data_IF_104195755225
#
_entry.id   IF_104195755225
#
_cell.length_a   1.000
_cell.length_b   1.000
_cell.length_c   1.000
_cell.angle_alpha   90.00
_cell.angle_beta   90.00
_cell.angle_gamma   90.00
#
_symmetry.space_group_name_H-M   'P 1'
#
loop_
_entity.id
_entity.type
_entity.pdbx_description
1 polymer ?
#
# COMPACT_ATOMS: atom_id res chain seq x y z
N UNK A 1 19.07 76.02 -16.03
CA UNK A 1 17.91 75.47 -14.87
C UNK A 1 18.63 74.00 -15.00
N UNK A 2 18.90 73.14 -14.51
CA UNK A 2 19.04 72.74 -13.69
C UNK A 2 17.41 71.51 -13.87
N UNK A 3 18.00 70.31 -14.08
CA UNK A 3 17.61 68.97 -13.03
C UNK A 3 17.94 67.64 -13.79
N UNK A 4 18.33 67.64 -12.31
CA UNK A 4 19.31 66.10 -12.15
C UNK A 4 17.85 65.46 -11.48
N UNK A 5 17.72 64.26 -11.90
CA UNK A 5 16.81 63.19 -11.51
C UNK A 5 16.98 61.76 -12.06
N UNK A 6 18.51 61.49 -11.30
CA UNK A 6 18.39 60.30 -10.44
C UNK A 6 17.54 58.55 -10.13
N UNK A 7 18.04 57.81 -10.39
CA UNK A 7 17.82 56.52 -9.69
C UNK A 7 16.41 55.85 -9.97
N UNK A 8 17.03 54.55 -10.78
CA UNK A 8 16.74 53.09 -9.65
C UNK A 8 16.50 52.23 -11.23
N UNK A 9 17.34 50.86 -10.91
CA UNK A 9 17.14 49.75 -11.98
C UNK A 9 16.22 49.12 -11.30
N UNK A 10 15.04 48.91 -12.31
CA UNK A 10 14.36 48.18 -11.89
C UNK A 10 14.67 46.84 -11.41
N UNK A 11 14.88 46.59 -9.95
CA UNK A 11 15.13 45.10 -9.29
C UNK A 11 13.79 44.70 -8.87
N UNK A 12 12.95 44.31 -9.87
CA UNK A 12 12.08 43.59 -9.97
C UNK A 12 11.96 41.97 -9.64
N UNK A 13 12.21 41.43 -8.63
CA UNK A 13 12.17 40.67 -7.98
C UNK A 13 11.48 39.38 -9.01
N UNK A 14 12.80 39.02 -9.64
CA UNK A 14 12.06 37.24 -9.71
C UNK A 14 11.90 36.78 -8.59
N UNK A 15 10.40 36.88 -8.02
CA UNK A 15 9.82 36.31 -7.39
C UNK A 15 9.81 34.50 -7.37
N UNK A 16 11.02 33.89 -6.98
CA UNK A 16 11.16 32.54 -6.99
C UNK A 16 9.60 31.84 -6.49
N UNK A 17 8.92 31.35 -7.72
CA UNK A 17 8.11 30.70 -7.68
C UNK A 17 9.09 29.16 -7.80
N UNK A 18 9.18 29.05 -6.23
CA UNK A 18 9.63 27.70 -5.59
C UNK A 18 8.17 27.51 -5.01
N UNK A 19 7.09 27.49 -5.73
CA UNK A 19 5.76 26.26 -5.61
C UNK A 19 6.27 25.26 -5.56
N UNK A 20 6.23 25.03 -3.75
CA UNK A 20 6.29 24.12 -2.68
C UNK A 20 6.04 23.08 -3.77
N UNK A 21 6.63 22.26 -4.92
CA UNK A 21 5.89 20.79 -5.42
C UNK A 21 5.48 20.29 -3.90
N UNK A 22 4.65 20.52 -3.12
CA UNK A 22 4.12 19.50 -2.42
C UNK A 22 3.88 17.90 -3.32
N UNK A 23 5.16 16.92 -3.44
CA UNK A 23 5.09 16.05 -3.72
C UNK A 23 4.03 15.34 -2.60
N UNK A 24 2.90 15.09 -3.81
CA UNK A 24 1.62 14.40 -2.72
C UNK A 24 2.40 13.12 -2.28
N UNK A 25 2.73 12.80 -1.28
CA UNK A 25 3.65 11.54 -0.80
C UNK A 25 3.01 10.56 -0.99
N UNK A 26 2.97 9.44 -1.29
CA UNK A 26 2.36 8.32 -1.78
C UNK A 26 2.16 7.68 -0.31
N UNK A 27 1.27 8.00 0.18
CA UNK A 27 1.09 7.47 1.61
C UNK A 27 0.54 5.78 2.33
N UNK A 28 1.66 5.15 1.27
CA UNK A 28 1.53 3.41 2.03
C UNK A 28 2.51 2.92 2.88
N UNK A 29 2.38 2.80 4.19
CA UNK A 29 3.69 1.63 4.30
C UNK A 29 2.51 0.82 5.23
N UNK A 30 3.05 -0.41 5.98
CA UNK A 30 3.20 -1.36 6.79
C UNK A 30 3.22 -1.06 8.32
N UNK A 31 1.57 -1.14 8.71
CA UNK A 31 1.62 -0.57 10.13
C UNK A 31 1.37 -2.11 10.96
N UNK A 32 0.93 -3.18 10.44
CA UNK A 32 0.76 -4.63 11.08
C UNK A 32 1.65 -5.65 10.64
N UNK A 33 2.89 -6.63 11.03
CA UNK A 33 3.06 -5.74 12.07
C UNK A 33 3.69 -4.46 12.39
N UNK A 34 4.72 -3.76 13.71
CA UNK A 34 4.90 -2.53 13.66
C UNK A 34 5.85 -2.32 12.84
N UNK A 35 5.58 -1.25 11.97
CA UNK A 35 7.10 -1.06 10.93
C UNK A 35 7.90 -0.10 11.47
N UNK A 36 9.49 -0.57 10.95
CA UNK A 36 10.41 0.95 11.01
C UNK A 36 10.39 2.20 10.75
N UNK A 37 8.93 2.11 9.81
CA UNK A 37 9.22 3.30 8.67
C UNK A 37 7.56 3.41 9.04
N UNK A 38 7.74 5.02 9.96
CA UNK A 38 6.34 5.80 9.93
C UNK A 38 5.88 6.70 8.74
N UNK A 39 6.18 6.44 8.25
CA UNK A 39 5.47 7.02 6.69
C UNK A 39 6.14 6.34 5.35
N UNK A 40 5.60 6.33 4.03
CA UNK A 40 6.01 6.33 2.71
C UNK A 40 7.43 6.01 2.36
N UNK A 41 7.78 4.89 1.83
CA UNK A 41 8.88 4.80 1.07
C UNK A 41 8.83 4.04 0.20
N UNK A 42 8.89 5.22 -0.72
CA UNK A 42 9.13 4.59 -2.80
C UNK A 42 10.80 3.89 -3.05
N UNK A 43 10.66 2.75 -3.55
CA UNK A 43 12.14 2.26 -4.39
C UNK A 43 11.98 2.38 -5.74
N UNK A 44 12.05 3.92 -6.02
CA UNK A 44 12.30 4.04 -7.52
C UNK A 44 13.12 3.30 -8.51
N UNK A 45 13.86 2.89 -8.02
CA UNK A 45 15.49 2.54 -8.49
C UNK A 45 14.88 0.74 -8.28
N UNK A 46 14.70 0.15 -7.64
CA UNK A 46 14.72 -1.22 -7.20
C UNK A 46 15.78 -1.53 -6.88
N UNK A 47 16.31 -1.02 -5.64
CA UNK A 47 17.30 -1.57 -5.29
C UNK A 47 17.61 -1.66 -3.69
N UNK A 48 16.22 -1.14 -2.80
CA UNK A 48 16.32 -1.25 -1.78
C UNK A 48 15.74 -2.25 -1.21
N UNK A 49 16.71 -3.36 -0.01
CA UNK A 49 16.41 -3.86 0.56
C UNK A 49 14.64 -3.36 1.56
N UNK A 50 15.92 -2.70 3.10
CA UNK A 50 14.69 -2.53 3.53
C UNK A 50 14.73 -1.06 3.23
N UNK A 51 13.91 0.18 4.02
CA UNK A 51 13.89 1.27 3.29
C UNK A 51 15.18 2.39 4.83
N UNK A 52 14.73 1.33 6.11
CA UNK A 52 15.64 1.38 7.22
C UNK A 52 16.14 0.51 7.68
N UNK A 53 17.45 0.69 7.66
CA UNK A 53 18.25 -0.25 8.79
C UNK A 53 18.53 0.00 10.52
N UNK A 54 17.60 0.94 10.91
CA UNK A 54 17.82 1.05 12.54
C UNK A 54 16.46 -0.26 12.93
N UNK A 55 16.79 -1.19 13.53
CA UNK A 55 15.72 -2.13 14.09
C UNK A 55 14.67 -1.03 14.53
N UNK A 56 13.61 -1.84 14.66
CA UNK A 56 11.93 -1.21 15.23
C UNK A 56 11.68 -1.73 16.27
N UNK A 57 10.50 -1.79 16.52
CA UNK A 57 9.96 -2.40 17.80
C UNK A 57 10.01 -4.00 16.99
N UNK A 58 10.04 -5.15 17.75
CA UNK A 58 10.23 -6.26 17.94
C UNK A 58 8.77 -7.04 18.26
N UNK A 59 8.03 -7.53 17.45
CA UNK A 59 6.92 -8.49 17.53
C UNK A 59 7.13 -9.69 17.23
N UNK A 60 6.18 -10.69 18.54
CA UNK A 60 6.95 -12.44 18.33
C UNK A 60 5.43 -12.69 17.71
N UNK A 61 6.09 -13.08 17.30
CA UNK A 61 5.36 -14.54 16.68
C UNK A 61 5.83 -16.48 16.53
N UNK A 62 5.21 -17.39 16.52
CA UNK A 62 5.62 -18.69 15.64
C UNK A 62 5.39 -18.81 14.56
N UNK A 63 6.43 -19.80 14.21
CA UNK A 63 7.03 -20.36 13.11
C UNK A 63 5.60 -20.93 12.29
N UNK A 64 5.34 -20.64 10.81
CA UNK A 64 3.99 -21.17 10.54
C UNK A 64 2.72 -20.37 11.40
N UNK A 65 2.58 -19.23 12.02
CA UNK A 65 1.49 -18.62 12.89
C UNK A 65 1.03 -17.92 11.57
N UNK A 66 -0.36 -17.81 11.62
CA UNK A 66 -1.29 -17.12 10.54
C UNK A 66 -1.55 -15.83 11.37
N UNK A 67 -0.65 -14.51 10.62
CA UNK A 67 -0.48 -13.39 11.38
C UNK A 67 -1.49 -11.89 10.60
N UNK A 68 -2.27 -11.03 11.15
CA UNK A 68 -2.85 -10.23 10.86
C UNK A 68 -1.62 -9.33 10.47
N UNK A 69 -1.82 -8.56 9.27
CA UNK A 69 -1.37 -7.52 8.30
C UNK A 69 -2.05 -6.35 8.17
N UNK A 70 -1.42 -5.08 8.59
CA UNK A 70 -2.29 -4.14 7.81
C UNK A 70 -0.84 -2.53 7.36
N UNK A 71 -1.95 -2.05 6.45
CA UNK A 71 -1.30 -1.16 5.96
C UNK A 71 -1.81 -0.31 5.46
N UNK A 72 -2.11 0.98 5.72
CA UNK A 72 -2.45 1.97 5.19
C UNK A 72 -2.72 2.26 3.68
N UNK A 73 -4.56 2.59 3.30
CA UNK A 73 -4.86 2.44 2.02
C UNK A 73 -4.53 4.02 1.55
N UNK A 74 -4.32 3.87 0.39
CA UNK A 74 -3.23 5.00 -0.42
C UNK A 74 -4.28 4.82 -1.67
N UNK A 75 -4.46 6.52 -2.32
CA UNK A 75 -4.99 6.99 -3.50
C UNK A 75 -4.74 6.35 -4.76
N UNK A 76 -3.57 5.59 -4.76
CA UNK A 76 -3.02 4.67 -5.69
C UNK A 76 -3.65 3.17 -5.46
N UNK A 77 -4.38 2.96 -6.89
CA UNK A 77 -4.97 1.41 -6.94
C UNK A 77 -4.50 0.22 -7.49
N UNK A 78 -4.79 -0.64 -6.69
CA UNK A 78 -4.29 -2.08 -7.06
C UNK A 78 -3.00 -2.34 -7.30
N UNK A 79 -2.14 -3.26 -7.86
CA UNK A 79 -1.19 -4.41 -7.54
C UNK A 79 -1.37 -5.06 -6.85
N UNK A 80 -0.43 -5.42 -6.02
CA UNK A 80 -0.33 -6.87 -4.92
C UNK A 80 1.25 -6.85 -4.40
N UNK A 81 0.58 -7.35 -3.25
CA UNK A 81 1.91 -7.18 -2.07
C UNK A 81 2.80 -8.25 -2.32
N UNK A 82 4.19 -8.18 -2.40
CA UNK A 82 4.95 -9.47 -1.42
C UNK A 82 5.23 -9.32 -0.21
N UNK A 83 5.70 -10.63 0.71
CA UNK A 83 5.67 -10.53 1.33
C UNK A 83 7.24 -11.39 1.24
N UNK A 84 8.23 -10.57 1.89
CA UNK A 84 9.40 -11.53 1.81
C UNK A 84 10.20 -11.61 3.35
N UNK A 85 10.89 -12.38 3.97
CA UNK A 85 11.38 -12.51 4.92
C UNK A 85 13.06 -12.66 4.87
N UNK A 86 14.07 -11.92 6.12
CA UNK A 86 15.17 -12.11 6.11
C UNK A 86 15.85 -12.40 7.21
N UNK A 87 17.13 -12.96 7.66
CA UNK A 87 17.45 -12.49 9.18
C UNK A 87 17.94 -11.30 9.37
N UNK A 88 17.12 -11.46 11.14
CA UNK A 88 18.32 -9.80 11.09
C UNK A 88 19.53 -9.35 10.93
N UNK A 89 19.94 -8.41 10.16
CA UNK A 89 21.37 -8.15 9.37
C UNK A 89 21.76 -8.49 8.25
N UNK A 90 20.78 -9.18 7.70
CA UNK A 90 21.05 -9.58 6.17
C UNK A 90 19.68 -8.99 5.37
N UNK A 91 19.24 -7.78 5.50
CA UNK A 91 18.41 -6.81 5.06
C UNK A 91 18.41 -6.57 3.65
N UNK A 92 19.12 -7.08 3.02
CA UNK A 92 19.36 -6.89 1.01
C UNK A 92 18.54 -7.27 0.19
N UNK A 93 18.55 -5.89 -1.01
CA UNK A 93 17.40 -6.40 -1.68
C UNK A 93 17.21 -8.02 -2.49
N UNK A 94 18.34 -8.72 -2.54
CA UNK A 94 18.63 -10.26 -2.88
C UNK A 94 18.15 -11.15 -2.27
N UNK A 95 18.35 -10.55 -0.35
CA UNK A 95 18.17 -11.77 0.23
C UNK A 95 16.68 -11.50 0.08
N UNK A 96 15.67 -10.59 0.03
CA UNK A 96 14.28 -10.32 0.29
C UNK A 96 13.79 -11.25 -0.99
N UNK A 97 14.37 -10.77 -2.51
CA UNK A 97 13.76 -10.97 -3.16
C UNK A 97 13.71 -12.68 -3.50
N UNK A 98 15.04 -13.42 -2.99
CA UNK A 98 14.72 -14.93 -2.94
C UNK A 98 14.11 -15.38 -2.26
N UNK A 99 14.12 -14.96 -0.79
CA UNK A 99 13.11 -15.42 0.23
C UNK A 99 11.55 -14.90 0.66
N UNK A 100 11.27 -14.60 -0.80
CA UNK A 100 9.50 -13.90 -1.04
C UNK A 100 9.12 -15.46 -0.85
N UNK A 101 8.21 -15.64 -0.19
CA UNK A 101 7.06 -16.40 0.73
C UNK A 101 5.76 -16.16 0.54
N UNK A 102 4.90 -15.06 0.23
CA UNK A 102 3.63 -14.95 0.29
C UNK A 102 3.31 -13.84 -0.98
N UNK A 103 1.83 -13.65 -1.59
CA UNK A 103 1.51 -12.93 -2.43
C UNK A 103 -0.05 -12.31 -1.67
N UNK A 104 -0.34 -11.57 -1.77
CA UNK A 104 -1.91 -11.36 -1.65
C UNK A 104 -2.16 -9.55 -2.33
N UNK A 105 -3.28 -9.46 -2.48
CA UNK A 105 -3.60 -8.30 -3.53
C UNK A 105 -3.85 -7.33 -2.87
N UNK A 106 -3.59 -6.06 -3.31
CA UNK A 106 -3.10 -4.33 -2.38
C UNK A 106 -4.36 -4.01 -2.05
N UNK A 107 -5.56 -4.68 -2.42
CA UNK A 107 -6.99 -3.52 -1.82
C UNK A 107 -7.64 -5.04 -1.22
N UNK A 108 -6.70 -6.02 -0.50
CA UNK A 108 -7.23 -7.02 0.26
C UNK A 108 -7.91 -6.46 1.73
N UNK A 109 -8.72 -7.15 2.51
CA UNK A 109 -9.40 -7.23 3.87
C UNK A 109 -10.50 -6.50 3.71
N UNK A 110 -11.38 -6.74 5.02
CA UNK A 110 -12.90 -6.37 4.65
C UNK A 110 -13.28 -4.99 5.29
N UNK A 111 -11.98 -3.81 5.63
CA UNK A 111 -11.79 -2.70 6.17
C UNK A 111 -11.28 -1.88 4.43
N UNK A 112 -10.85 -2.17 3.59
CA UNK A 112 -9.89 -1.64 2.59
C UNK A 112 -10.88 -1.51 1.45
N UNK A 113 -11.80 -0.51 2.37
CA UNK A 113 -13.17 0.10 1.32
C UNK A 113 -13.20 1.78 1.25
N UNK A 114 -13.33 2.60 0.25
CA UNK A 114 -12.73 3.71 -0.04
C UNK A 114 -14.05 4.09 0.27
N UNK A 115 -13.93 5.77 1.49
CA UNK A 115 -15.08 6.42 2.00
C UNK A 115 -15.81 7.08 0.25
N UNK A 116 -16.94 7.29 0.39
CA UNK A 116 -18.03 7.97 -0.52
C UNK A 116 -17.95 6.70 -1.89
N UNK A 117 -17.68 6.95 -3.01
CA UNK A 117 -17.92 6.20 -3.89
C UNK A 117 -17.06 4.66 -4.17
N UNK A 118 -17.94 3.50 -4.18
CA UNK A 118 -16.85 2.25 -4.57
C UNK A 118 -17.21 1.95 -5.71
N UNK A 119 -16.33 3.03 -6.53
CA UNK A 119 -15.81 2.59 -8.13
C UNK A 119 -14.90 1.79 -7.99
N UNK A 120 -14.47 1.32 -9.29
CA UNK A 120 -13.08 0.63 -9.41
C UNK A 120 -11.86 1.52 -9.31
N UNK A 121 -12.12 2.85 -9.17
CA UNK A 121 -10.88 3.88 -9.52
C UNK A 121 -11.18 4.85 -8.41
N UNK A 122 -11.91 4.45 -7.40
CA UNK A 122 -12.27 5.35 -6.07
C UNK A 122 -11.26 5.12 -5.94
N UNK A 123 -10.70 6.90 -5.22
CA UNK A 123 -9.51 7.36 -4.25
C UNK A 123 -9.82 6.80 -2.63
N UNK A 124 -9.26 7.52 -1.88
CA UNK A 124 -9.08 7.64 -0.39
C UNK A 124 -10.38 8.32 -0.22
N UNK A 125 -10.53 9.02 -0.29
CA UNK A 125 -11.49 10.22 -0.12
C UNK A 125 -11.33 10.82 1.60
N UNK A 126 -10.92 10.01 2.67
CA UNK A 126 -11.00 9.82 3.73
C UNK A 126 -10.18 10.70 4.62
N UNK A 127 -8.98 11.32 4.24
CA UNK A 127 -7.92 12.00 4.78
C UNK A 127 -7.04 11.03 5.03
N UNK A 128 -5.41 11.31 5.02
CA UNK A 128 -4.30 10.41 4.73
C UNK A 128 -4.29 9.40 6.02
N UNK A 129 -4.19 8.28 5.72
CA UNK A 129 -3.82 7.20 7.17
C UNK A 129 -4.87 6.92 8.02
N UNK A 130 -6.50 6.92 7.17
CA UNK A 130 -7.57 6.72 7.85
C UNK A 130 -8.07 5.13 7.26
N UNK A 131 -7.73 4.87 6.09
CA UNK A 131 -8.17 3.42 6.00
C UNK A 131 -7.23 2.17 6.37
N UNK A 132 -7.55 1.44 7.17
CA UNK A 132 -6.51 -0.09 6.81
C UNK A 132 -7.10 -0.73 5.60
N UNK A 133 -5.77 -1.04 5.11
CA UNK A 133 -5.72 -2.49 3.95
C UNK A 133 -5.07 -3.76 4.69
N UNK A 134 -5.11 -4.56 3.89
CA UNK A 134 -4.24 -5.92 4.42
C UNK A 134 -5.46 -7.62 4.92
N UNK A 135 -4.79 -8.03 5.08
CA UNK A 135 -5.98 -9.28 6.01
C UNK A 135 -5.07 -9.92 6.39
N UNK A 136 -5.53 -11.67 5.98
CA UNK A 136 -4.06 -12.90 7.00
C UNK A 136 -2.84 -13.09 6.32
N UNK A 137 -1.52 -12.95 6.55
CA UNK A 137 -1.10 -14.37 6.14
C UNK A 137 0.16 -14.98 6.97
N UNK A 138 0.14 -16.25 6.11
CA UNK A 138 1.18 -17.34 7.26
C UNK A 138 2.78 -17.13 6.71
N UNK A 139 3.08 -17.23 8.02
CA UNK A 139 4.82 -17.42 8.02
C UNK A 139 5.23 -18.64 8.27
N UNK A 140 6.42 -18.24 6.96
CA UNK A 140 7.26 -19.45 7.08
C UNK A 140 7.10 -20.49 8.13
N UNK A 141 7.04 -22.05 7.66
CA UNK A 141 6.57 -23.05 8.66
C UNK A 141 8.17 -23.58 8.60
N UNK A 142 8.99 -23.71 8.04
CA UNK A 142 10.47 -23.83 7.67
C UNK A 142 11.53 -23.40 8.47
N UNK A 143 11.43 -22.21 8.95
CA UNK A 143 12.27 -21.52 9.82
C UNK A 143 12.71 -21.87 11.05
N UNK A 144 13.97 -21.47 11.91
CA UNK A 144 13.69 -21.72 12.94
C UNK A 144 13.78 -20.48 13.95
N UNK A 145 13.98 -20.92 15.14
CA UNK A 145 13.73 -19.35 16.10
C UNK A 145 14.66 -18.47 15.55
N UNK A 146 14.82 -17.53 15.99
CA UNK A 146 15.28 -16.52 16.22
C UNK A 146 14.61 -14.79 15.38
N UNK A 147 15.71 -13.91 15.46
CA UNK A 147 15.50 -12.36 14.93
C UNK A 147 15.11 -12.39 13.33
N UNK A 148 14.18 -11.99 12.83
CA UNK A 148 13.66 -11.85 11.37
C UNK A 148 13.25 -10.67 11.05
N UNK A 149 13.16 -9.80 10.01
CA UNK A 149 12.57 -8.86 9.35
C UNK A 149 11.76 -9.41 8.55
N UNK A 150 10.27 -8.68 8.50
CA UNK A 150 9.12 -8.99 7.63
C UNK A 150 9.20 -7.78 6.67
N UNK A 151 9.50 -7.67 5.68
CA UNK A 151 9.41 -6.97 4.27
C UNK A 151 8.26 -7.12 3.75
N UNK A 152 7.48 -5.94 3.64
CA UNK A 152 6.28 -6.06 2.73
C UNK A 152 6.34 -4.67 1.47
N UNK A 153 6.22 -5.22 0.50
CA UNK A 153 6.55 -4.46 -0.58
C UNK A 153 5.41 -4.65 -1.67
N UNK A 154 4.78 -3.29 -2.21
CA UNK A 154 3.67 -3.20 -2.47
C UNK A 154 4.12 -2.63 -3.88
N UNK A 155 3.76 -3.73 -5.38
CA UNK A 155 4.20 -3.47 -6.55
C UNK A 155 3.03 -3.26 -7.63
N UNK A 156 2.65 -2.67 -8.61
CA UNK A 156 2.12 -2.64 -9.49
C UNK A 156 0.49 -1.60 -9.24
N UNK A 157 0.78 -0.77 -8.69
CA UNK A 157 0.20 0.52 -8.02
C UNK A 157 0.26 1.53 -9.48
N UNK A 158 -1.11 1.60 -9.63
CA UNK A 158 -1.82 2.07 -10.72
C UNK A 158 -2.08 3.94 -10.06
N UNK A 159 -2.57 4.53 -10.73
CA UNK A 159 -2.57 6.05 -10.59
C UNK A 159 -3.42 6.47 -9.50
N UNK A 160 -3.29 7.38 -9.01
CA UNK A 160 -4.03 8.43 -7.81
C UNK A 160 -4.99 9.26 -8.36
N UNK A 161 -6.08 9.67 -7.78
CA UNK A 161 -7.42 10.16 -7.85
C UNK A 161 -7.69 9.96 -9.39
N UNK A 162 -7.67 9.15 -10.13
CA UNK A 162 -7.75 9.50 -11.81
C UNK A 162 -7.47 10.24 -12.43
N UNK A 163 -6.09 10.58 -11.91
CA UNK A 163 -5.22 11.50 -12.62
C UNK A 163 -3.99 10.18 -12.94
N UNK A 164 -3.95 10.19 -13.97
CA UNK A 164 -3.36 8.49 -14.62
C UNK A 164 -2.05 8.65 -15.40
N UNK A 165 -1.41 9.51 -15.11
CA UNK A 165 -0.05 9.68 -15.55
C UNK A 165 1.07 10.04 -15.03
N UNK A 166 1.22 9.18 -13.55
CA UNK A 166 2.25 9.01 -12.71
C UNK A 166 2.73 7.71 -12.74
N UNK A 167 3.71 7.26 -12.40
CA UNK A 167 5.06 6.19 -12.31
C UNK A 167 4.45 5.03 -11.60
N UNK A 168 4.41 3.94 -11.71
CA UNK A 168 4.65 2.98 -10.99
C UNK A 168 5.41 3.13 -9.37
N UNK A 169 5.26 3.69 -8.35
CA UNK A 169 5.93 3.78 -7.71
C UNK A 169 6.60 2.54 -6.58
N UNK A 170 7.29 1.55 -6.58
CA UNK A 170 7.14 0.53 -5.54
C UNK A 170 7.70 0.66 -4.20
N UNK A 171 6.48 0.85 -3.14
CA UNK A 171 6.60 1.06 -1.89
C UNK A 171 7.17 -0.37 -1.04
N UNK A 172 7.80 0.07 -0.05
CA UNK A 172 8.87 -0.69 0.93
C UNK A 172 8.29 -0.48 2.43
N UNK A 173 8.25 -1.10 3.13
CA UNK A 173 8.43 -0.88 4.55
C UNK A 173 8.99 -2.91 5.14
N UNK A 174 9.74 -2.73 6.46
CA UNK A 174 9.89 -3.62 6.71
C UNK A 174 9.38 -3.59 8.52
N UNK A 175 9.43 -4.89 8.56
CA UNK A 175 8.75 -4.83 10.31
C UNK A 175 10.18 -5.46 11.13
N UNK A 176 10.76 -5.44 11.91
CA UNK A 176 10.94 -6.62 12.93
C UNK A 176 10.09 -7.30 13.90
N UNK A 177 10.42 -8.82 13.19
CA UNK A 177 9.90 -9.78 14.27
C UNK A 177 11.11 -10.91 14.62
N UNK A 178 10.33 -11.61 16.06
CA UNK A 178 10.86 -12.87 16.71
C UNK A 178 9.85 -13.98 16.05
N UNK A 179 10.85 -15.11 15.54
CA UNK A 179 10.08 -16.36 15.99
C UNK A 179 10.35 -16.93 17.40
N UNK A 180 9.52 -17.70 17.90
CA UNK A 180 9.76 -18.05 19.13
C UNK A 180 9.69 -19.49 19.22
N UNK A 181 9.10 -20.28 17.98
CA UNK A 181 9.13 -22.00 17.72
C UNK A 181 10.09 -22.46 16.80
N UNK A 182 10.30 -23.36 16.41
CA UNK A 182 11.00 -23.98 15.26
C UNK A 182 9.62 -24.26 14.49
N UNK A 183 9.87 -24.18 12.81
CA UNK A 183 8.46 -24.65 12.15
C UNK A 183 9.16 -26.26 12.06
N UNK A 184 7.48 -26.33 11.69
CA UNK A 184 7.22 -28.33 11.43
C UNK A 184 7.66 -28.56 10.04
N UNK A 185 7.72 -27.51 9.25
CA UNK A 185 8.23 -28.67 7.63
C UNK A 185 10.27 -28.45 8.15
N UNK A 186 10.46 -28.67 7.04
CA UNK A 186 11.85 -29.31 6.70
C UNK A 186 12.66 -28.30 5.98
N UNK A 187 11.88 -28.18 4.62
CA UNK A 187 12.34 -26.87 3.62
C UNK A 187 11.46 -25.99 3.35
N UNK A 188 11.56 -25.33 3.03
CA UNK A 188 10.71 -24.42 2.02
C UNK A 188 10.19 -24.85 0.84
N UNK A 189 8.99 -24.21 0.84
CA UNK A 189 8.10 -25.04 -0.49
C UNK A 189 8.83 -24.24 -1.81
N UNK A 190 8.65 -24.71 -3.14
CA UNK A 190 9.08 -24.67 -4.34
C UNK A 190 8.61 -23.29 -4.84
N UNK A 191 7.29 -23.32 -4.51
CA UNK A 191 6.80 -21.45 -4.79
C UNK A 191 5.89 -20.72 -3.35
N UNK A 192 6.03 -19.48 -3.75
CA UNK A 192 5.55 -18.63 -2.76
C UNK A 192 3.69 -18.68 -2.58
N UNK A 193 3.15 -18.76 -1.54
CA UNK A 193 1.25 -18.80 -1.52
C UNK A 193 1.31 -17.57 -2.12
N UNK A 194 -0.12 -17.84 -2.82
CA UNK A 194 -0.53 -16.48 -3.12
C UNK A 194 -2.13 -16.85 -2.41
N UNK A 195 -2.67 -15.74 -1.97
CA UNK A 195 -4.31 -15.18 -1.98
C UNK A 195 -4.94 -13.97 -2.58
N UNK A 196 -5.51 -14.31 -3.73
CA UNK A 196 -6.09 -13.34 -4.65
C UNK A 196 -7.82 -12.77 -3.68
N UNK A 197 -7.94 -12.17 -4.58
CA UNK A 197 -8.89 -11.12 -4.21
C UNK A 197 -8.96 -9.96 -3.52
N UNK A 198 -8.80 -8.73 -4.42
CA UNK A 198 -9.24 -7.61 -3.83
C UNK A 198 -10.33 -6.74 -4.05
N UNK A 199 -11.20 -5.44 -3.32
CA UNK A 199 -12.11 -4.60 -3.76
C UNK A 199 -12.37 -4.76 -5.07
N UNK A 200 -11.58 -4.43 -6.14
CA UNK A 200 -12.08 -4.64 -7.57
C UNK A 200 -12.37 -5.72 -8.10
N UNK A 201 -11.70 -6.62 -8.28
CA UNK A 201 -11.76 -8.26 -8.64
C UNK A 201 -13.61 -8.47 -8.36
N UNK A 202 -13.17 -8.19 -6.76
CA UNK A 202 -15.10 -8.49 -6.41
C UNK A 202 -16.05 -7.60 -7.07
N UNK A 203 -15.88 -6.19 -7.08
CA UNK A 203 -16.61 -5.17 -7.60
C UNK A 203 -17.12 -5.52 -8.82
N UNK A 204 -16.11 -6.20 -9.44
CA UNK A 204 -16.28 -6.59 -11.28
C UNK A 204 -16.41 -7.85 -11.47
N UNK A 205 -16.84 -9.01 -10.78
CA UNK A 205 -16.90 -10.28 -10.81
C UNK A 205 -16.08 -11.01 -11.45
N UNK A 206 -14.59 -10.50 -10.94
CA UNK A 206 -13.44 -11.41 -11.92
C UNK A 206 -12.99 -12.43 -11.27
N UNK A 207 -13.55 -13.05 -10.41
CA UNK A 207 -13.02 -14.10 -9.31
C UNK A 207 -12.68 -13.41 -8.11
N UNK A 208 -11.35 -14.61 -7.26
CA UNK A 208 -11.19 -14.28 -5.78
C UNK A 208 -9.53 -14.87 -6.01
N UNK A 209 -9.18 -15.22 -7.28
CA UNK A 209 -8.11 -15.86 -7.46
C UNK A 209 -6.99 -15.20 -8.04
N UNK A 210 -7.52 -13.53 -8.37
CA UNK A 210 -6.71 -12.66 -9.05
C UNK A 210 -6.77 -11.44 -8.53
N UNK A 211 -5.67 -10.61 -8.73
CA UNK A 211 -5.27 -9.23 -8.04
C UNK A 211 -5.47 -7.73 -9.45
N UNK A 212 -6.00 -7.08 -9.07
CA UNK A 212 -6.11 -6.15 -10.18
C UNK A 212 -4.57 -4.70 -9.87
N UNK A 213 -4.10 -4.73 -11.70
CA UNK A 213 -3.23 -4.14 -11.11
C UNK A 213 -2.90 -3.20 -12.55
N UNK A 214 -1.92 -2.70 -12.30
CA UNK A 214 -1.26 -1.76 -13.24
C UNK A 214 -0.65 -2.01 -14.26
N UNK A 215 -0.43 -2.02 -15.25
CA UNK A 215 0.74 -2.68 -16.23
C UNK A 215 1.26 -3.71 -16.48
N UNK A 216 1.81 -4.39 -15.28
CA UNK A 216 2.57 -5.39 -15.25
C UNK A 216 2.30 -5.97 -14.08
N UNK A 217 2.51 -7.46 -14.01
CA UNK A 217 1.88 -8.29 -13.02
C UNK A 217 3.19 -8.47 -11.58
N UNK A 218 4.61 -8.32 -12.30
CA UNK A 218 5.81 -8.90 -12.68
C UNK A 218 6.57 -8.41 -11.71
N UNK A 219 7.23 -7.92 -10.91
CA UNK A 219 8.30 -7.06 -9.81
C UNK A 219 9.60 -6.68 -10.84
N UNK A 220 9.59 -5.66 -11.34
CA UNK A 220 10.62 -5.29 -12.42
C UNK A 220 10.54 -3.78 -12.09
N UNK A 221 12.20 -3.28 -12.60
CA UNK A 221 12.58 -2.27 -12.46
C UNK A 221 12.26 -1.03 -13.85
N UNK A 222 10.54 -1.13 -13.87
CA UNK A 222 10.05 -0.23 -14.38
C UNK A 222 9.50 0.76 -13.77
N UNK A 223 9.43 2.00 -14.52
CA UNK A 223 8.88 3.40 -14.16
C UNK A 223 7.80 3.79 -15.12
N UNK A 224 7.22 2.39 -15.50
CA UNK A 224 5.88 3.18 -16.61
C UNK A 224 4.93 4.15 -16.17
N UNK A 225 5.18 4.90 -16.55
CA UNK A 225 3.96 5.84 -17.03
C UNK A 225 2.56 6.20 -18.04
N UNK A 226 1.64 5.83 -17.25
CA UNK A 226 0.78 5.99 -18.25
C UNK A 226 0.83 7.22 -18.85
N UNK A 227 -0.19 7.37 -20.11
CA UNK A 227 -0.97 8.79 -20.32
C UNK A 227 -2.79 8.64 -19.08
N UNK A 228 -2.69 9.99 -19.39
CA UNK A 228 -4.28 10.06 -18.67
C UNK A 228 -5.54 9.99 -19.64
N UNK A 229 -5.18 9.41 -20.76
CA UNK A 229 -6.09 9.39 -22.10
C UNK A 229 -6.00 8.12 -22.71
N UNK A 230 -4.95 7.36 -21.93
CA UNK A 230 -4.87 5.45 -22.59
C UNK A 230 -4.86 4.82 -21.40
N UNK A 231 -4.59 5.34 -20.24
CA UNK A 231 -4.39 4.22 -18.97
C UNK A 231 -5.37 2.96 -18.69
N UNK A 232 -6.55 3.21 -18.93
CA UNK A 232 -7.42 2.15 -18.21
C UNK A 232 -6.74 0.66 -19.40
N UNK A 233 -6.40 0.63 -20.17
CA UNK A 233 -5.77 -0.54 -21.10
C UNK A 233 -4.94 -1.10 -20.61
N UNK A 234 -4.26 -0.68 -19.53
CA UNK A 234 -3.12 -1.27 -18.46
C UNK A 234 -3.65 -1.50 -17.49
N UNK A 235 -4.47 -1.58 -17.11
CA UNK A 235 -5.04 -2.15 -15.80
C UNK A 235 -6.09 -3.79 -16.35
N UNK A 236 -5.35 -4.54 -15.43
CA UNK A 236 -5.55 -6.13 -15.68
C UNK A 236 -5.82 -6.41 -14.64
N UNK A 237 -6.25 -8.07 -14.69
CA UNK A 237 -6.80 -8.52 -13.64
C UNK A 237 -5.62 -10.13 -14.15
N UNK A 238 -4.83 -10.60 -12.50
CA UNK A 238 -4.40 -11.80 -13.01
C UNK A 238 -3.64 -12.31 -11.87
N UNK A 239 -2.95 -12.88 -11.90
CA UNK A 239 -2.14 -13.84 -10.72
C UNK A 239 -0.75 -13.38 -10.81
N UNK A 240 0.14 -12.92 -9.67
CA UNK A 240 1.52 -12.02 -9.65
C UNK A 240 2.05 -13.26 -10.43
N UNK A 241 2.94 -12.90 -11.47
CA UNK A 241 4.20 -13.82 -12.12
C UNK A 241 4.56 -14.52 -11.54
N UNK A 242 5.66 -14.22 -10.77
CA UNK A 242 6.58 -15.20 -9.86
C UNK A 242 5.66 -16.11 -9.64
N UNK A 243 4.99 -15.79 -8.96
CA UNK A 243 3.36 -17.52 -8.54
C UNK A 243 3.14 -18.14 -9.80
N UNK A 244 2.43 -17.13 -11.26
CA UNK A 244 2.60 -18.12 -12.22
C UNK A 244 3.63 -18.38 -12.84
N UNK A 245 4.66 -18.02 -12.95
CA UNK A 245 6.16 -19.25 -13.52
C UNK A 245 6.58 -20.04 -12.58
N UNK A 246 6.62 -20.27 -11.22
CA UNK A 246 6.65 -21.20 -10.45
C UNK A 246 5.67 -22.28 -10.51
N UNK A 247 4.30 -22.24 -10.59
CA UNK A 247 3.35 -22.93 -10.19
C UNK A 247 3.36 -23.66 -11.70
N UNK A 248 4.06 -22.91 -13.12
CA UNK A 248 4.37 -24.30 -14.42
C UNK A 248 5.55 -24.91 -14.52
N UNK A 249 6.23 -24.08 -13.20
CA UNK A 249 7.90 -24.88 -13.50
C UNK A 249 7.53 -26.45 -12.33
N UNK A 250 6.24 -26.50 -11.43
CA UNK A 250 6.13 -27.33 -10.71
C UNK A 250 5.30 -28.56 -11.25
N UNK A 251 5.59 -29.65 -11.43
CA UNK A 251 4.49 -30.45 -11.81
C UNK A 251 3.51 -30.97 -11.17
N UNK A 252 2.61 -31.25 -11.41
CA UNK A 252 0.97 -31.01 -10.69
C UNK A 252 0.91 -32.05 -9.62
N UNK A 253 1.83 -32.56 -8.75
CA UNK A 253 1.68 -33.36 -7.80
C UNK A 253 1.83 -32.30 -6.66
N UNK A 254 2.76 -31.01 -6.37
CA UNK A 254 3.15 -30.65 -5.02
C UNK A 254 2.98 -29.20 -4.78
N UNK A 255 1.95 -29.00 -4.73
CA UNK A 255 0.86 -27.68 -4.22
C UNK A 255 -0.23 -27.43 -3.96
N UNK A 256 -1.13 -27.27 -2.07
CA UNK A 256 -2.45 -27.11 -2.22
C UNK A 256 -2.60 -25.67 -2.52
N UNK A 257 -3.39 -25.36 -3.11
CA UNK A 257 -4.44 -24.17 -3.17
C UNK A 257 -5.31 -24.42 -2.12
N UNK A 258 -4.78 -23.35 -0.48
CA UNK A 258 -5.82 -23.32 0.22
C UNK A 258 -6.84 -22.22 -0.24
N UNK A 259 -8.25 -22.42 -0.65
CA UNK A 259 -9.40 -21.66 -0.79
C UNK A 259 -9.73 -21.54 1.01
N UNK A 260 -10.08 -20.33 0.77
CA UNK A 260 -10.35 -19.41 2.37
C UNK A 260 -11.44 -19.58 1.88
N UNK A 261 -12.58 -20.52 2.36
CA UNK A 261 -14.02 -20.05 2.93
C UNK A 261 -14.36 -21.11 4.29
N UNK A 262 -14.05 -20.19 4.99
CA UNK A 262 -15.34 -20.96 6.55
C UNK A 262 -16.42 -21.14 6.53
N UNK A 263 -17.09 -22.78 6.38
CA UNK A 263 -18.36 -23.02 6.10
C UNK A 263 -18.42 -23.60 7.83
N UNK A 264 -19.38 -22.58 8.74
CA UNK A 264 -19.73 -23.19 9.52
C UNK A 264 -20.18 -24.78 9.29
N UNK A 265 -19.93 -25.55 10.38
CA UNK A 265 -20.86 -27.12 10.35
C UNK A 265 -21.76 -26.10 11.67
N UNK A 266 -23.10 -27.14 11.43
CA UNK A 266 -24.20 -27.84 12.17
C UNK A 266 -24.20 -28.76 11.51
N UNK A 267 -24.33 -29.65 12.37
CA UNK A 267 -24.86 -30.78 12.04
C UNK A 267 -26.47 -31.11 12.39
N UNK A 268 -26.96 -32.67 12.05
CA UNK A 268 -28.21 -32.98 12.27
C UNK A 268 -29.32 -33.37 11.48
N UNK A 269 -29.42 -34.37 10.39
CA UNK A 269 -30.44 -35.17 9.84
C UNK A 269 -31.77 -35.27 10.27
N UNK A 270 -32.25 -36.08 9.03
CA UNK A 270 -33.11 -36.17 8.66
C UNK A 270 -34.27 -35.79 7.64
N UNK A 271 -34.46 -36.11 6.23
CA UNK A 271 -35.62 -35.98 5.52
C UNK A 271 -36.45 -37.03 5.30
N UNK A 272 -38.08 -36.47 5.46
CA UNK A 272 -38.08 -37.23 4.16
C UNK A 272 -39.54 -36.38 3.34
N UNK A 273 -39.70 -36.10 2.41
CA UNK A 273 -40.42 -36.53 1.29
C UNK A 273 -41.41 -35.46 0.60
N UNK A 274 -41.95 -35.20 -0.74
CA UNK A 274 -42.14 -33.67 -0.47
C UNK A 274 -44.28 -33.90 -0.81
N UNK A 275 -44.79 -32.75 -1.04
CA UNK A 275 -46.40 -32.41 -0.91
C UNK A 275 -46.33 -31.51 -1.31
N UNK A 276 -47.26 -30.96 -3.17
CA UNK A 276 -47.52 -30.05 -3.55
C UNK A 276 -47.94 -28.85 -3.43
N UNK A 277 -47.92 -28.04 -4.40
CA UNK A 277 -48.79 -26.94 -4.87
C UNK A 277 -49.67 -26.13 -3.30
N UNK A 278 -49.05 -24.69 -3.45
CA UNK A 278 -50.40 -23.92 -4.44
C UNK A 278 -49.84 -22.34 -4.33
N UNK A 279 -49.83 -21.19 -5.76
CA UNK A 279 -50.27 -19.95 -5.60
C UNK A 279 -49.34 -18.86 -5.11
N UNK A 280 -49.23 -17.72 -6.53
CA UNK A 280 -48.65 -16.81 -6.72
C UNK A 280 -49.84 -15.81 -5.91
N UNK A 281 -49.13 -14.06 -5.43
CA UNK A 281 -49.93 -13.53 -5.37
C UNK A 281 -48.66 -12.15 -5.48
N UNK A 282 -49.18 -11.57 -6.77
CA UNK A 282 -48.44 -10.08 -7.04
C UNK A 282 -49.59 -9.21 -6.26
N UNK A 283 -48.04 -8.28 -6.00
CA UNK A 283 -48.47 -6.64 -5.81
C UNK A 283 -47.66 -5.86 -5.18
N UNK A 284 -47.24 -5.39 -6.70
CA UNK A 284 -47.33 -3.48 -7.00
C UNK A 284 -47.63 -2.68 -5.40
N UNK A 285 -46.14 -2.23 -5.41
CA UNK A 285 -46.72 -0.90 -5.63
C UNK A 285 -45.39 0.31 -4.91
N UNK A 286 -45.52 1.21 -6.44
CA UNK A 286 -44.12 2.68 -6.23
C UNK A 286 -44.82 3.37 -5.96
N UNK A 287 -44.47 4.32 -5.15
CA UNK A 287 -44.27 6.06 -5.40
C UNK A 287 -43.21 6.53 -5.72
N UNK A 288 -42.97 7.31 -6.71
CA UNK A 288 -42.35 8.28 -7.09
C UNK A 288 -42.38 9.55 -5.99
N UNK A 289 -41.13 9.75 -5.41
CA UNK A 289 -41.03 11.11 -4.81
C UNK A 289 -39.79 11.65 -4.87
N UNK A 290 -39.56 12.57 -6.01
CA UNK A 290 -39.11 14.27 -6.27
C UNK A 290 -37.76 14.58 -5.51
N UNK A 291 -36.77 14.71 -6.18
CA UNK A 291 -35.58 14.93 -6.19
C UNK A 291 -35.52 16.84 -5.83
N UNK A 292 -34.94 17.00 -4.12
CA UNK A 292 -34.85 18.79 -3.80
C UNK A 292 -33.78 19.27 -4.66
N UNK A 293 -33.86 20.37 -5.46
CA UNK A 293 -33.25 21.11 -6.31
C UNK A 293 -31.83 21.50 -5.33
N UNK A 294 -30.67 21.80 -5.97
CA UNK A 294 -29.74 22.29 -5.47
C UNK A 294 -29.41 23.72 -4.90
N UNK A 295 -29.86 24.06 -3.84
CA UNK A 295 -29.81 25.53 -3.02
C UNK A 295 -28.33 25.97 -3.36
N UNK A 296 -28.03 27.30 -3.31
CA UNK A 296 -26.83 28.44 -3.98
C UNK A 296 -25.45 28.06 -3.00
N UNK A 297 -24.84 28.61 -3.34
CA UNK A 297 -23.29 28.72 -2.84
C UNK A 297 -23.30 29.78 -1.55
N UNK A 298 -23.05 29.10 -0.76
CA UNK A 298 -22.46 29.69 0.32
C UNK A 298 -21.16 30.31 0.30
N UNK A 299 -20.88 31.57 0.38
CA UNK A 299 -19.29 31.78 0.38
C UNK A 299 -18.67 31.96 1.46
N UNK A 300 -17.47 31.28 1.61
CA UNK A 300 -16.58 31.18 2.85
C UNK A 300 -16.36 32.46 3.64
N UNK A 301 -16.63 32.79 4.79
CA UNK A 301 -16.31 33.81 5.48
C UNK A 301 -14.74 33.81 5.91
N UNK A 302 -13.96 34.88 5.71
CA UNK A 302 -12.42 35.18 5.96
C UNK A 302 -12.50 35.23 7.13
N UNK A 303 -11.68 34.47 7.61
CA UNK A 303 -11.08 34.14 8.93
C UNK A 303 -10.01 34.92 9.32
N UNK A 304 -9.96 35.64 10.28
CA UNK A 304 -9.12 36.84 10.49
C UNK A 304 -7.60 36.23 11.50
N UNK A 305 -6.61 36.99 10.74
CA UNK A 305 -5.37 36.57 10.74
C UNK A 305 -5.13 36.51 12.51
N UNK A 306 -4.31 36.05 13.22
CA UNK A 306 -3.84 36.04 14.41
C UNK A 306 -2.67 37.09 14.46
N UNK A 307 -2.87 37.97 15.50
CA UNK A 307 -1.94 39.37 16.16
C UNK A 307 -0.73 38.70 16.55
N UNK A 308 0.46 39.19 16.49
CA UNK A 308 1.59 38.93 17.13
C UNK A 308 1.82 39.22 18.10
N UNK A 309 2.12 38.15 18.87
CA UNK A 309 2.32 38.57 20.43
C UNK A 309 4.31 39.01 20.31
N UNK A 310 4.45 40.19 20.92
CA UNK A 310 5.83 40.54 21.12
C UNK A 310 6.29 39.62 22.41
N UNK A 311 7.58 39.16 22.75
CA UNK A 311 8.40 39.05 24.03
C UNK A 311 8.97 38.06 23.78
N UNK A 312 10.54 38.74 23.57
CA UNK A 312 11.74 39.01 24.16
C UNK A 312 12.13 38.14 25.17
N UNK A 313 13.49 37.10 24.82
CA UNK A 313 14.03 36.19 25.56
C UNK A 313 15.13 36.26 25.04
N UNK A 314 16.26 36.69 25.58
CA UNK A 314 18.12 36.93 25.38
C UNK A 314 18.37 35.41 25.58
N UNK A 315 19.76 35.38 25.39
CA UNK A 315 20.98 34.41 25.05
C UNK A 315 20.86 33.77 25.47
N UNK A 316 22.16 32.80 24.84
CA UNK A 316 23.03 31.19 24.70
C UNK A 316 23.38 31.25 23.70
N UNK A 317 25.31 32.07 23.78
CA UNK A 317 25.65 32.16 22.95
C UNK A 317 26.77 30.32 23.24
N UNK A 318 26.65 29.73 21.99
CA UNK A 318 27.57 28.51 21.99
C UNK A 318 28.60 28.87 20.71
N UNK A 319 30.08 28.88 21.14
CA UNK A 319 31.07 28.61 19.94
C UNK A 319 31.33 27.48 19.73
N UNK A 320 31.90 27.73 18.03
CA UNK A 320 32.02 27.53 17.05
C UNK A 320 33.17 26.09 17.29
N UNK A 321 33.31 24.64 17.09
CA UNK A 321 34.73 24.28 17.10
C UNK A 321 35.69 24.35 16.08
N UNK A 322 36.75 24.38 16.08
CA UNK A 322 37.88 24.70 15.05
C UNK A 322 38.25 23.71 14.32
N UNK A 323 37.84 24.46 12.78
CA UNK A 323 38.83 24.14 11.56
C UNK A 323 39.34 22.50 11.41
N UNK A 324 38.75 21.08 10.75
CA UNK A 324 39.90 20.62 10.31
C UNK A 324 40.33 20.46 8.53
N UNK A 325 41.83 20.92 8.89
CA UNK A 325 43.01 20.84 7.57
C UNK A 325 43.15 19.61 7.33
N UNK A 326 42.93 19.39 5.80
CA UNK A 326 42.96 18.14 5.28
C UNK A 326 44.39 18.61 4.35
N UNK A 327 45.67 17.64 5.03
CA UNK A 327 46.88 17.86 4.09
C UNK A 327 46.80 16.61 3.23
N UNK A 328 46.47 17.19 1.80
CA UNK A 328 47.35 16.60 0.80
C UNK A 328 48.40 15.60 1.13
N UNK A 329 48.62 14.11 0.28
CA UNK A 329 49.57 13.50 0.37
C UNK A 329 50.21 13.62 -1.10
N UNK A 330 51.71 13.30 -1.17
CA UNK A 330 52.07 13.47 -2.59
C UNK A 330 51.54 11.92 -3.14
#
# INVERSE_FOLDING_TARGET
MKFLISILPLLFIALVALGSFTQVDAHSWLTKPVSRETGSRADIEGKIGCPSNTPGQTTSFKAGETIDVRYWRNNHLGGFIRWSIAKRGEESKEVFDKNAFYYTCRESGPTCLPKGTNTRYAGDSSGDNTISCGDKIVLPDWLQTGDYVLQWTWFGAGSSFGNIGWAEPQFRSCADIKLTTVGTKSAAPKCPSFVGGDRVSKLENKGTDQCFYFYTNDIVNSQYKGSSSDYEKYYQFSIPAPVQKCNRDVSPGDNSTTSGSDGVEDDATTAPTPVSTTKASTLSDKPSAKMPKPTTTRTPRKTRAPRPSKGAGKAGEAKAPPNCKIKSAK
#
